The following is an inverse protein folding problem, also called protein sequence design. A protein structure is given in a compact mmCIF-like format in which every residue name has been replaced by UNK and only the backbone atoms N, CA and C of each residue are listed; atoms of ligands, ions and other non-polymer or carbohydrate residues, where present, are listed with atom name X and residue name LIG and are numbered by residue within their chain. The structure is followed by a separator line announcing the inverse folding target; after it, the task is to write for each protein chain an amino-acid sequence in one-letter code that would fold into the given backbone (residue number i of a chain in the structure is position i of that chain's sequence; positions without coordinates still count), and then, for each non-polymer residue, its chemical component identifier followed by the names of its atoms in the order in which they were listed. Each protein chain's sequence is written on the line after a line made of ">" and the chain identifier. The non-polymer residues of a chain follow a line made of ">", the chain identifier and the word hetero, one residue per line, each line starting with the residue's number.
data_IF_587524123552
#
_entry.id   IF_587524123552
#
_cell.length_a   1.000
_cell.length_b   1.000
_cell.length_c   1.000
_cell.angle_alpha   90.00
_cell.angle_beta   90.00
_cell.angle_gamma   90.00
#
_symmetry.space_group_name_H-M   'P 1'
#
loop_
_entity.id
_entity.type
_entity.pdbx_description
1 polymer ?
#
# COMPACT_ATOMS: atom_id res chain seq x y z
N UNK A 1 -25.39 -24.55 23.84
CA UNK A 1 -25.83 -23.63 22.32
C UNK A 1 -25.69 -23.92 21.48
N UNK A 2 -25.66 -23.45 20.43
CA UNK A 2 -25.73 -24.55 19.07
C UNK A 2 -24.00 -23.37 18.33
N UNK A 3 -23.06 -23.43 17.81
CA UNK A 3 -21.99 -22.87 17.66
C UNK A 3 -22.34 -22.51 15.72
N UNK A 4 -22.02 -21.20 15.32
CA UNK A 4 -21.34 -21.38 13.91
C UNK A 4 -20.63 -22.06 13.73
N UNK A 5 -20.46 -22.62 12.43
CA UNK A 5 -19.67 -23.41 11.98
C UNK A 5 -19.55 -22.72 10.37
N UNK A 6 -18.49 -21.89 10.00
CA UNK A 6 -18.53 -22.03 8.22
C UNK A 6 -18.13 -22.34 7.51
N UNK A 7 -18.28 -23.19 6.91
CA UNK A 7 -17.80 -24.78 5.63
C UNK A 7 -16.66 -24.02 5.15
N UNK A 8 -16.53 -23.02 4.70
CA UNK A 8 -15.75 -22.38 4.02
C UNK A 8 -14.45 -21.52 4.40
N UNK A 9 -14.11 -21.43 5.78
CA UNK A 9 -13.40 -20.79 6.89
C UNK A 9 -12.00 -20.67 6.50
N UNK A 10 -11.77 -21.98 6.17
CA UNK A 10 -9.92 -22.19 5.61
C UNK A 10 -9.92 -21.34 4.27
N UNK A 11 -10.88 -21.47 2.96
CA UNK A 11 -10.75 -20.98 1.89
C UNK A 11 -10.12 -19.05 2.32
N UNK A 12 -11.78 -18.62 3.60
CA UNK A 12 -11.31 -17.63 3.59
C UNK A 12 -9.43 -16.85 4.07
N UNK A 13 -9.64 -18.22 5.55
CA UNK A 13 -8.05 -17.50 5.31
C UNK A 13 -7.04 -17.57 4.25
N UNK A 14 -6.80 -18.78 3.76
CA UNK A 14 -6.36 -18.74 2.12
C UNK A 14 -6.29 -17.22 1.62
N UNK A 15 -7.38 -16.81 1.36
CA UNK A 15 -7.74 -15.47 0.62
C UNK A 15 -7.06 -14.30 1.67
N UNK A 16 -6.98 -14.15 3.16
CA UNK A 16 -6.31 -13.22 3.75
C UNK A 16 -4.91 -13.33 3.50
N UNK A 17 -4.23 -14.75 3.36
CA UNK A 17 -3.40 -14.57 3.50
C UNK A 17 -2.47 -14.00 1.86
N UNK A 18 -3.32 -14.57 0.84
CA UNK A 18 -3.14 -13.87 -0.30
C UNK A 18 -3.20 -12.64 -0.93
N UNK A 19 -4.18 -12.41 -0.06
CA UNK A 19 -4.25 -10.52 0.13
C UNK A 19 -2.78 -9.99 0.67
N UNK A 20 -2.56 -10.60 1.92
CA UNK A 20 -1.52 -9.80 3.01
C UNK A 20 -0.60 -9.76 1.92
N UNK A 21 -0.11 -11.20 1.47
CA UNK A 21 1.66 -11.34 0.04
C UNK A 21 1.23 -10.36 -0.96
N UNK A 22 0.27 -10.22 -1.56
CA UNK A 22 -0.28 -9.35 -2.62
C UNK A 22 0.01 -7.29 -1.90
N UNK A 23 -0.36 -7.55 -0.62
CA UNK A 23 0.26 -5.75 0.37
C UNK A 23 1.48 -5.77 0.34
N UNK A 24 2.62 -6.88 0.45
CA UNK A 24 3.70 -7.19 1.03
C UNK A 24 4.37 -6.62 0.05
N UNK A 25 3.96 -6.85 -1.36
CA UNK A 25 5.19 -6.83 -2.52
C UNK A 25 4.33 -5.38 -3.11
N UNK A 26 3.11 -4.54 -2.68
CA UNK A 26 2.64 -3.52 -3.48
C UNK A 26 3.81 -2.56 -2.20
N UNK A 27 3.97 -3.15 -1.16
CA UNK A 27 4.94 -2.11 -0.61
C UNK A 27 6.55 -2.41 -0.70
N UNK A 28 6.99 -3.17 -1.37
CA UNK A 28 7.92 -3.69 -1.59
C UNK A 28 8.60 -2.65 -2.99
N UNK A 29 7.00 -2.15 -3.86
CA UNK A 29 7.67 -1.26 -4.89
C UNK A 29 7.69 -0.30 -4.80
N UNK A 30 6.82 0.26 -3.72
CA UNK A 30 6.44 1.51 -3.27
C UNK A 30 7.46 2.11 -2.23
N UNK A 31 8.36 1.19 -1.74
CA UNK A 31 10.02 1.62 -1.47
C UNK A 31 11.07 1.71 -2.06
N UNK A 32 10.99 0.78 -3.38
CA UNK A 32 11.65 1.15 -4.48
C UNK A 32 11.06 2.21 -4.92
N UNK A 33 10.40 2.94 -5.54
CA UNK A 33 9.39 4.14 -5.52
C UNK A 33 9.90 5.03 -4.87
N UNK A 34 10.18 5.35 -3.27
CA UNK A 34 10.91 6.29 -2.53
C UNK A 34 11.83 6.34 -2.55
N UNK A 35 12.46 5.42 -2.78
CA UNK A 35 14.17 5.49 -2.83
C UNK A 35 14.12 5.97 -3.98
N UNK A 36 14.24 5.79 -5.26
CA UNK A 36 14.24 6.51 -6.59
C UNK A 36 13.87 8.14 -6.70
N UNK A 37 12.67 8.77 -5.97
CA UNK A 37 12.53 10.24 -5.72
C UNK A 37 13.63 10.26 -4.52
N UNK A 38 13.98 9.98 -3.89
CA UNK A 38 14.74 10.39 -2.43
C UNK A 38 16.25 10.58 -3.98
N UNK A 39 16.52 9.78 -4.41
CA UNK A 39 17.66 9.50 -5.43
C UNK A 39 17.84 11.10 -6.22
N UNK A 40 16.59 11.19 -7.06
CA UNK A 40 16.32 12.32 -7.73
C UNK A 40 15.96 13.26 -7.24
N UNK A 41 15.94 13.87 -6.03
CA UNK A 41 15.59 15.22 -5.13
C UNK A 41 16.96 15.31 -4.56
N UNK A 42 17.59 13.99 -4.32
CA UNK A 42 19.36 14.27 -3.71
C UNK A 42 20.05 15.18 -4.92
N UNK A 43 20.36 14.16 -5.93
CA UNK A 43 20.69 15.08 -7.33
C UNK A 43 20.47 16.39 -7.64
N UNK A 44 18.65 16.67 -7.38
CA UNK A 44 18.27 18.40 -7.59
C UNK A 44 19.50 18.97 -6.67
N UNK A 45 18.97 18.94 -5.87
CA UNK A 45 19.88 19.08 -4.58
C UNK A 45 21.34 19.92 -4.67
N UNK A 46 21.92 18.82 -5.02
CA UNK A 46 23.75 18.52 -5.27
C UNK A 46 23.97 19.59 -6.56
N UNK A 47 23.21 19.80 -7.77
CA UNK A 47 23.28 19.92 -9.01
C UNK A 47 22.78 21.39 -8.77
N UNK A 48 22.08 21.92 -7.39
CA UNK A 48 21.71 23.34 -7.26
C UNK A 48 23.20 23.52 -6.33
N UNK A 49 23.49 23.12 -5.19
CA UNK A 49 24.57 23.58 -4.61
C UNK A 49 26.03 23.61 -5.44
N UNK A 50 26.47 22.64 -6.59
CA UNK A 50 27.19 22.84 -7.49
C UNK A 50 27.51 24.16 -8.24
N UNK A 51 26.15 24.67 -8.79
CA UNK A 51 25.86 26.24 -9.34
C UNK A 51 26.05 26.97 -8.42
N UNK A 52 25.69 26.97 -7.33
CA UNK A 52 25.99 28.61 -6.30
C UNK A 52 27.49 28.59 -6.06
N UNK A 53 27.94 27.15 -5.66
CA UNK A 53 29.37 27.25 -5.63
C UNK A 53 30.15 27.65 -6.67
N UNK A 54 29.42 27.49 -7.98
CA UNK A 54 30.53 28.00 -8.85
C UNK A 54 30.73 29.45 -9.54
N UNK A 55 29.49 29.71 -9.04
CA UNK A 55 28.88 31.31 -8.84
C UNK A 55 29.63 31.84 -7.98
N UNK A 56 29.55 31.62 -6.73
CA UNK A 56 30.30 31.99 -5.61
C UNK A 56 31.85 32.22 -5.80
N UNK A 57 32.60 31.33 -6.41
CA UNK A 57 33.81 31.24 -7.38
C UNK A 57 34.08 32.15 -8.46
N UNK A 58 33.78 32.15 -9.17
CA UNK A 58 33.53 33.47 -10.09
C UNK A 58 33.07 34.33 -9.76
N UNK A 59 32.35 35.01 -8.89
CA UNK A 59 32.09 35.85 -8.22
C UNK A 59 33.20 36.41 -7.69
N UNK A 60 33.64 35.87 -6.32
CA UNK A 60 34.93 36.27 -5.28
C UNK A 60 36.45 36.35 -6.32
N UNK A 61 36.57 35.82 -7.38
CA UNK A 61 37.36 35.77 -8.93
C UNK A 61 37.06 37.30 -9.58
N UNK A 62 36.28 37.67 -9.47
CA UNK A 62 35.83 38.90 -10.10
C UNK A 62 36.45 40.50 -8.73
N UNK A 63 36.14 40.24 -7.88
CA UNK A 63 36.34 41.26 -6.61
C UNK A 63 37.41 41.37 -6.69
N UNK A 64 38.72 40.20 -6.55
CA UNK A 64 40.15 40.88 -6.03
C UNK A 64 40.99 41.29 -7.15
N UNK A 65 40.44 42.09 -8.12
CA UNK A 65 41.36 42.32 -9.44
C UNK A 65 41.31 41.05 -10.44
N UNK A 66 42.71 41.50 -11.55
CA UNK A 66 42.49 41.18 -12.86
C UNK A 66 43.10 39.34 -12.66
N UNK A 67 42.54 38.07 -11.66
CA UNK A 67 43.11 37.16 -11.45
C UNK A 67 42.47 36.28 -12.76
N UNK A 68 43.29 35.17 -13.14
CA UNK A 68 42.89 34.90 -14.17
C UNK A 68 41.67 33.52 -13.73
N UNK A 69 40.62 33.47 -14.48
CA UNK A 69 39.59 32.28 -13.92
C UNK A 69 40.24 31.25 -14.29
N UNK A 70 39.75 30.52 -13.23
CA UNK A 70 40.42 29.29 -13.65
C UNK A 70 39.75 28.13 -14.31
N UNK A 71 39.66 28.34 -15.29
CA UNK A 71 39.31 27.00 -16.60
C UNK A 71 39.44 25.48 -16.23
N UNK A 72 40.27 25.32 -15.17
CA UNK A 72 40.43 23.55 -15.25
C UNK A 72 39.70 23.54 -14.08
N UNK A 73 39.33 24.40 -12.80
CA UNK A 73 38.26 24.37 -11.85
C UNK A 73 37.18 24.10 -12.66
N UNK A 74 36.93 24.90 -13.03
CA UNK A 74 35.22 25.49 -13.91
C UNK A 74 34.91 23.97 -14.72
N UNK A 75 35.72 23.35 -15.20
CA UNK A 75 35.49 22.32 -16.58
C UNK A 75 35.53 21.25 -15.46
N UNK A 76 35.99 21.07 -14.79
CA UNK A 76 36.15 20.01 -13.51
C UNK A 76 34.14 19.66 -13.03
N UNK A 77 34.15 20.84 -12.42
CA UNK A 77 32.67 21.44 -11.61
C UNK A 77 31.48 21.14 -13.14
N UNK A 78 31.83 21.45 -13.72
CA UNK A 78 30.60 21.32 -15.21
C UNK A 78 30.70 19.33 -15.52
N UNK A 79 31.77 19.05 -15.44
CA UNK A 79 31.97 17.50 -15.77
C UNK A 79 30.98 16.89 -14.33
N UNK A 80 31.23 17.60 -13.08
CA UNK A 80 30.68 17.01 -12.16
C UNK A 80 28.83 16.92 -12.34
N UNK A 81 28.62 17.93 -12.86
CA UNK A 81 27.43 18.61 -12.96
C UNK A 81 26.50 18.02 -13.93
N UNK A 82 27.15 17.24 -14.85
CA UNK A 82 27.10 16.53 -15.90
C UNK A 82 26.19 15.17 -15.39
N UNK A 83 27.26 14.31 -14.87
CA UNK A 83 27.43 13.50 -14.13
C UNK A 83 26.26 13.30 -13.36
N UNK A 84 25.70 14.16 -12.37
CA UNK A 84 24.35 14.21 -11.74
C UNK A 84 23.27 14.36 -12.27
N UNK A 85 23.62 14.98 -13.45
CA UNK A 85 22.14 14.89 -14.57
C UNK A 85 22.27 13.83 -15.25
N UNK A 86 23.29 13.02 -15.48
CA UNK A 86 22.83 11.98 -16.04
C UNK A 86 22.67 10.56 -15.06
N UNK A 87 22.84 10.79 -13.85
CA UNK A 87 22.36 10.10 -12.66
C UNK A 87 20.56 10.28 -12.63
N UNK A 88 20.14 11.62 -12.21
CA UNK A 88 19.05 11.92 -12.64
C UNK A 88 17.97 11.33 -13.30
N UNK A 89 18.52 12.08 -14.52
CA UNK A 89 17.81 11.48 -15.99
C UNK A 89 17.73 9.44 -15.53
N UNK A 90 18.94 8.96 -15.28
CA UNK A 90 18.36 7.41 -15.48
C UNK A 90 17.46 6.94 -14.14
N UNK A 91 17.51 7.99 -13.01
CA UNK A 91 16.45 7.49 -12.25
C UNK A 91 15.09 7.91 -12.35
N UNK A 92 14.88 9.12 -12.67
CA UNK A 92 13.72 9.40 -13.56
C UNK A 92 13.32 8.07 -14.84
N UNK A 93 13.79 7.52 -15.41
CA UNK A 93 13.65 6.67 -16.55
C UNK A 93 12.86 4.98 -15.63
N UNK A 94 13.79 4.94 -14.32
CA UNK A 94 14.00 3.68 -13.59
C UNK A 94 12.50 3.75 -12.89
N UNK A 95 12.02 5.34 -12.54
CA UNK A 95 10.89 5.15 -12.14
C UNK A 95 9.82 5.29 -12.64
N UNK A 96 9.50 5.38 -14.01
CA UNK A 96 8.92 5.22 -14.74
C UNK A 96 8.20 3.93 -14.84
N UNK A 97 9.05 3.05 -14.64
CA UNK A 97 9.39 1.33 -14.85
C UNK A 97 8.60 0.84 -13.64
N UNK A 98 8.74 1.72 -12.67
CA UNK A 98 8.30 1.27 -11.21
C UNK A 98 6.72 1.54 -10.97
N UNK A 99 6.17 2.76 -11.57
CA UNK A 99 5.25 3.19 -11.78
C UNK A 99 4.36 2.22 -12.43
N UNK A 100 4.98 1.70 -13.50
CA UNK A 100 3.85 0.80 -14.08
C UNK A 100 3.96 -0.22 -13.24
N UNK A 101 4.80 -1.02 -12.43
CA UNK A 101 4.58 -2.43 -12.00
C UNK A 101 4.28 -2.02 -10.77
N UNK A 102 3.49 -0.79 -10.28
CA UNK A 102 2.75 -0.69 -9.11
C UNK A 102 1.60 -0.49 -8.80
N UNK A 103 1.18 0.35 -10.26
CA UNK A 103 0.12 0.19 -10.87
C UNK A 103 -0.71 -1.17 -11.46
N UNK A 104 0.06 -2.11 -11.95
CA UNK A 104 -0.31 -3.60 -11.89
C UNK A 104 -0.06 -4.24 -10.48
N UNK A 105 0.73 -4.25 -9.89
CA UNK A 105 0.45 -4.56 -8.46
C UNK A 105 -0.87 -4.02 -7.35
N UNK A 106 -1.51 -2.95 -7.85
CA UNK A 106 -2.48 -2.06 -7.35
C UNK A 106 -3.26 -2.93 -7.83
N UNK A 107 -3.74 -3.16 -9.22
CA UNK A 107 -4.81 -4.08 -9.67
C UNK A 107 -4.92 -5.26 -9.15
N UNK A 108 -3.86 -6.07 -9.29
CA UNK A 108 -3.63 -7.19 -8.71
C UNK A 108 -4.27 -7.24 -7.32
N UNK A 109 -4.00 -6.51 -6.35
CA UNK A 109 -4.29 -6.32 -4.82
C UNK A 109 -5.42 -6.22 -4.72
N UNK A 110 -6.30 -5.28 -5.93
CA UNK A 110 -7.88 -5.15 -5.61
C UNK A 110 -8.62 -6.36 -5.65
N UNK A 111 -8.09 -7.21 -7.07
CA UNK A 111 -8.34 -8.47 -7.33
C UNK A 111 -8.76 -9.30 -5.96
N UNK A 112 -7.19 -9.67 -5.48
CA UNK A 112 -7.30 -10.40 -3.98
C UNK A 112 -8.62 -9.92 -3.09
N UNK A 113 -8.86 -8.53 -2.92
CA UNK A 113 -9.76 -8.18 -1.93
C UNK A 113 -10.76 -8.34 -2.32
N UNK A 114 -11.75 -8.01 -3.21
CA UNK A 114 -12.55 -8.24 -3.71
C UNK A 114 -13.00 -9.84 -3.98
N UNK A 115 -12.08 -11.17 -4.42
CA UNK A 115 -12.02 -12.13 -3.86
C UNK A 115 -12.36 -12.80 -2.85
N UNK A 116 -11.81 -11.84 -1.28
CA UNK A 116 -11.65 -12.07 -0.22
C UNK A 116 -13.15 -11.56 0.28
N UNK A 117 -13.68 -10.19 -0.09
CA UNK A 117 -14.44 -9.80 0.43
C UNK A 117 -15.99 -10.40 -0.24
N UNK A 118 -15.88 -11.05 -1.57
CA UNK A 118 -17.13 -12.32 -1.89
C UNK A 118 -17.30 -13.36 -0.95
N UNK A 119 -16.24 -14.13 -0.16
CA UNK A 119 -16.18 -15.09 0.62
C UNK A 119 -16.60 -14.35 2.23
N UNK A 120 -16.06 -13.31 2.22
CA UNK A 120 -16.75 -12.36 3.85
C UNK A 120 -18.29 -12.16 3.43
N UNK A 121 -18.99 -11.93 2.58
CA UNK A 121 -20.59 -11.50 1.95
C UNK A 121 -21.24 -13.01 2.50
N UNK A 122 -20.26 -14.12 1.98
CA UNK A 122 -21.47 -15.15 2.52
C UNK A 122 -21.21 -15.66 3.02
N UNK A 123 -20.49 -15.14 3.74
CA UNK A 123 -20.06 -15.75 5.74
C UNK A 123 -21.23 -15.16 6.53
N UNK A 124 -21.33 -14.04 6.37
CA UNK A 124 -22.42 -12.40 6.79
C UNK A 124 -24.10 -13.21 6.24
N UNK A 125 -24.03 -13.87 4.98
CA UNK A 125 -25.21 -14.16 4.88
C UNK A 125 -25.61 -15.72 5.58
N UNK A 126 -24.71 -16.59 5.36
CA UNK A 126 -24.73 -17.58 6.33
C UNK A 126 -25.13 -17.22 7.76
N UNK A 127 -23.96 -16.85 8.45
CA UNK A 127 -25.00 -16.18 9.94
C UNK A 127 -25.59 -16.03 10.30
N UNK A 128 -26.31 -14.75 9.01
CA UNK A 128 -27.75 -14.36 9.33
C UNK A 128 -28.80 -15.35 9.00
N UNK A 129 -28.75 -16.35 8.36
CA UNK A 129 -29.74 -17.76 8.14
C UNK A 129 -29.75 -18.10 9.42
N UNK A 130 -28.45 -18.88 9.80
CA UNK A 130 -28.17 -19.65 10.94
C UNK A 130 -29.10 -18.62 12.33
N UNK A 131 -28.56 -17.71 12.57
CA UNK A 131 -29.35 -16.77 13.53
C UNK A 131 -31.06 -16.85 13.69
N UNK A 132 -31.33 -16.65 12.28
CA UNK A 132 -33.10 -17.23 11.96
C UNK A 132 -33.53 -18.45 12.06
N UNK A 133 -32.44 -19.29 12.09
CA UNK A 133 -33.24 -20.64 12.32
C UNK A 133 -33.59 -20.99 13.75
N UNK A 134 -32.06 -20.63 14.33
CA UNK A 134 -31.93 -20.66 15.58
C UNK A 134 -32.66 -19.60 16.77
N UNK A 135 -33.07 -18.56 16.39
CA UNK A 135 -34.34 -17.92 16.68
C UNK A 135 -35.76 -18.56 16.65
N UNK A 136 -36.38 -19.06 15.44
CA UNK A 136 -36.96 -19.53 15.05
C UNK A 136 -37.01 -21.13 16.04
N UNK A 137 -36.05 -21.95 16.57
CA UNK A 137 -36.05 -23.00 16.93
C UNK A 137 -36.98 -22.81 18.53
N UNK A 138 -35.87 -21.75 19.32
CA UNK A 138 -36.16 -21.12 20.56
C UNK A 138 -37.86 -20.54 20.66
N UNK A 139 -38.38 -20.22 19.46
CA UNK A 139 -39.40 -19.35 20.00
C UNK A 139 -40.34 -20.53 19.62
N UNK A 140 -40.19 -21.42 19.31
CA UNK A 140 -41.39 -23.24 18.93
C UNK A 140 -40.76 -23.33 20.43
N UNK A 141 -39.91 -23.91 20.93
CA UNK A 141 -39.34 -24.45 22.33
C UNK A 141 -40.03 -23.56 23.28
N UNK A 142 -39.91 -22.27 23.31
CA UNK A 142 -41.26 -21.11 24.19
C UNK A 142 -42.49 -21.92 23.92
N UNK A 143 -43.08 -21.40 22.86
CA UNK A 143 -44.26 -21.99 22.46
C UNK A 143 -44.34 -22.92 23.02
N UNK A 144 -43.71 -24.11 22.85
CA UNK A 144 -44.33 -25.81 23.44
C UNK A 144 -44.40 -25.33 25.12
N UNK A 145 -43.30 -24.85 25.76
CA UNK A 145 -43.45 -24.39 27.31
C UNK A 145 -44.66 -23.83 27.41
N UNK A 146 -45.49 -23.05 27.30
CA UNK A 146 -46.37 -21.99 27.20
C UNK A 146 -47.62 -23.41 26.98
N UNK A 147 -47.57 -23.70 25.69
CA UNK A 147 -48.88 -25.10 25.92
C UNK A 147 -48.70 -25.52 26.52
N UNK A 148 -47.37 -26.40 27.41
CA UNK A 148 -47.60 -27.20 28.14
C UNK A 148 -48.03 -26.81 29.84
N UNK A 149 -47.59 -25.60 30.10
CA UNK A 149 -48.00 -24.83 31.21
C UNK A 149 -49.62 -24.30 31.44
N UNK A 150 -49.95 -24.08 30.09
CA UNK A 150 -51.64 -23.96 29.99
C UNK A 150 -52.52 -24.82 30.34
N UNK A 151 -52.01 -26.02 29.58
CA UNK A 151 -52.65 -27.47 29.54
C UNK A 151 -52.51 -27.90 31.13
N UNK A 152 -51.71 -27.86 31.76
CA UNK A 152 -51.31 -27.97 33.18
C UNK A 152 -52.31 -27.29 34.26
N UNK A 153 -52.55 -26.15 33.85
CA UNK A 153 -53.47 -25.25 34.64
C UNK A 153 -55.46 -25.38 34.12
N UNK A 154 -55.50 -25.95 32.88
CA UNK A 154 -56.81 -26.35 32.92
C UNK A 154 -57.04 -27.73 33.24
N UNK A 155 -56.25 -28.61 33.87
CA UNK A 155 -56.47 -29.83 34.08
C UNK A 155 -56.68 -30.18 35.70
N UNK A 156 -56.16 -29.04 36.11
CA UNK A 156 -56.60 -28.83 38.01
C UNK A 156 -58.12 -28.38 38.28
#
# INVERSE_FOLDING_TARGET
>A
MAKFVFELEALLRQRVHAEREQMARVAEIERERLALESEIRSCQRSIVQEKQDLAERLGAERRDGPHAVDLRAVRVQANASLHLIGKAQRAVIRLKGVHSRLDAARLELLDRTTKRRAIELLKEKRHEQWKREQARREQAEQDDQTVMRHGRRASA
#
